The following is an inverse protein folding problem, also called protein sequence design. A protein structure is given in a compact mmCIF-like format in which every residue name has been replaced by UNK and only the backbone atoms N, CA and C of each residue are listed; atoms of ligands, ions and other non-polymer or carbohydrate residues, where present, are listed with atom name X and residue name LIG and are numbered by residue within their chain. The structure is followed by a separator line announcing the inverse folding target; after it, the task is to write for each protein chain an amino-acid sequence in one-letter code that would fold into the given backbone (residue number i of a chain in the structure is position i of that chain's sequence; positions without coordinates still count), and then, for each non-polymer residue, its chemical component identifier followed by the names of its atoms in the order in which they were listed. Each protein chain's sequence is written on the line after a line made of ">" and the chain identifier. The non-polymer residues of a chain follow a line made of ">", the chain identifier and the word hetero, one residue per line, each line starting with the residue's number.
data_IF_456253783542
#
_entry.id   IF_456253783542
#
_cell.length_a   1.000
_cell.length_b   1.000
_cell.length_c   1.000
_cell.angle_alpha   90.00
_cell.angle_beta   90.00
_cell.angle_gamma   90.00
#
_symmetry.space_group_name_H-M   'P 1'
#
loop_
_entity.id
_entity.type
_entity.pdbx_description
1 polymer ?
#
# COMPACT_ATOMS: atom_id res chain seq x y z
N UNK A 1 -8.14 25.64 -4.93
CA UNK A 1 -7.68 26.27 -3.50
C UNK A 1 -6.30 25.98 -3.13
N UNK A 2 -5.72 27.17 -3.23
CA UNK A 2 -4.36 27.38 -2.78
C UNK A 2 -4.51 26.81 -1.31
N UNK A 3 -3.40 25.61 -0.62
CA UNK A 3 -3.96 24.69 0.46
C UNK A 3 -2.94 25.30 1.07
N UNK A 4 -1.73 26.60 0.66
CA UNK A 4 -0.84 27.34 1.20
C UNK A 4 -1.33 28.75 1.42
N UNK A 5 -0.40 29.08 2.59
CA UNK A 5 -0.83 30.46 3.40
C UNK A 5 0.58 31.39 2.44
N UNK A 6 0.14 32.45 2.41
CA UNK A 6 1.04 33.58 1.56
C UNK A 6 2.94 33.48 2.42
N UNK A 7 2.58 33.05 3.68
CA UNK A 7 3.79 32.44 4.05
C UNK A 7 4.64 31.49 3.54
N UNK A 8 3.78 30.07 2.66
CA UNK A 8 4.21 28.88 2.06
C UNK A 8 3.99 27.56 3.28
N UNK A 9 3.36 28.07 4.25
CA UNK A 9 2.85 27.24 5.50
C UNK A 9 1.58 26.32 4.98
N UNK A 10 1.30 25.07 5.15
CA UNK A 10 0.39 24.06 4.91
C UNK A 10 -0.08 23.16 5.98
N UNK A 11 -1.16 22.75 6.46
CA UNK A 11 -1.68 21.86 7.29
C UNK A 11 -2.32 20.51 6.38
N UNK A 12 -1.94 19.06 6.77
CA UNK A 12 -3.06 18.26 6.43
C UNK A 12 -3.00 17.05 7.35
N UNK A 13 -4.43 16.61 7.53
CA UNK A 13 -4.71 15.50 8.39
C UNK A 13 -4.99 14.46 7.43
N UNK A 14 -4.45 13.26 7.43
CA UNK A 14 -4.18 12.09 6.79
C UNK A 14 -4.81 11.22 8.06
N UNK A 15 -5.99 10.08 7.18
CA UNK A 15 -6.76 9.32 8.15
C UNK A 15 -5.91 8.06 8.82
N UNK A 16 -5.85 7.65 10.18
CA UNK A 16 -5.31 6.60 10.39
C UNK A 16 -5.73 5.28 9.53
N UNK A 17 -6.56 4.70 8.75
CA UNK A 17 -7.14 3.94 8.63
C UNK A 17 -6.33 3.77 6.76
N UNK A 18 -6.25 5.10 6.13
CA UNK A 18 -5.29 5.24 5.08
C UNK A 18 -3.25 4.42 5.07
N UNK A 19 -3.47 4.39 6.52
CA UNK A 19 -1.94 4.07 6.28
C UNK A 19 -1.92 2.90 7.09
N UNK A 20 -2.51 2.41 7.96
CA UNK A 20 -2.94 1.46 9.25
C UNK A 20 -3.67 0.40 8.68
N UNK A 21 -3.87 -0.54 8.28
CA UNK A 21 -4.89 -1.23 7.81
C UNK A 21 -5.59 -2.08 9.37
N UNK A 22 -5.00 -2.04 10.41
CA UNK A 22 -5.30 -2.10 12.10
C UNK A 22 -6.49 -1.15 12.23
N UNK A 23 -6.28 0.39 11.95
CA UNK A 23 -6.99 1.12 11.91
C UNK A 23 -8.35 1.67 10.72
N UNK A 24 -8.05 0.68 10.07
CA UNK A 24 -9.40 0.20 8.95
C UNK A 24 -10.19 -0.80 9.41
N UNK A 25 -9.55 -1.91 9.95
CA UNK A 25 -10.48 -2.97 10.05
C UNK A 25 -11.30 -2.83 11.81
N UNK A 26 -10.12 -2.50 12.67
CA UNK A 26 -10.90 -2.62 13.94
C UNK A 26 -11.22 -0.87 14.73
N UNK A 27 -12.73 -1.17 14.65
CA UNK A 27 -13.29 0.25 15.33
C UNK A 27 -13.86 0.01 16.61
N UNK A 28 -13.49 -0.95 17.61
CA UNK A 28 -13.83 -1.21 18.54
C UNK A 28 -13.00 -0.32 19.63
N UNK A 29 -13.25 -0.67 20.93
CA UNK A 29 -12.49 -0.07 22.15
C UNK A 29 -11.19 -0.65 22.67
N UNK A 30 -10.13 -0.02 23.08
CA UNK A 30 -9.09 -0.17 23.46
C UNK A 30 -8.88 0.04 24.68
N UNK A 31 -8.26 -0.63 25.46
CA UNK A 31 -8.02 0.05 27.31
C UNK A 31 -6.52 -0.71 27.16
N UNK A 32 -5.59 -0.10 28.46
CA UNK A 32 -4.71 -0.28 28.81
C UNK A 32 -3.53 -0.50 27.94
N UNK A 33 -3.68 -0.17 26.73
CA UNK A 33 -2.33 -0.76 25.42
C UNK A 33 -1.39 -0.01 25.80
N UNK A 34 -0.86 0.31 25.52
CA UNK A 34 1.14 0.87 25.28
C UNK A 34 0.55 1.43 23.73
N UNK A 35 0.05 2.34 23.36
CA UNK A 35 0.47 2.49 21.39
C UNK A 35 1.38 3.13 21.28
N UNK A 36 2.51 2.87 20.44
CA UNK A 36 3.07 3.65 19.77
C UNK A 36 3.68 3.80 18.05
N UNK A 37 3.80 4.52 18.04
CA UNK A 37 3.54 5.14 16.13
C UNK A 37 5.08 5.63 16.33
N UNK A 38 5.73 4.71 14.82
CA UNK A 38 7.28 5.07 14.30
C UNK A 38 7.32 5.41 13.06
N UNK A 39 7.36 6.98 12.93
CA UNK A 39 7.71 7.14 11.70
C UNK A 39 9.22 7.72 10.92
N UNK A 40 9.37 7.12 10.30
CA UNK A 40 10.65 7.21 9.40
C UNK A 40 10.79 8.06 8.60
N UNK A 41 11.59 9.17 8.28
CA UNK A 41 11.05 10.49 7.57
C UNK A 41 12.68 10.04 6.28
N UNK A 42 12.26 10.38 5.19
CA UNK A 42 13.21 10.44 4.09
C UNK A 42 14.14 11.74 4.05
N UNK A 43 15.59 11.56 3.62
CA UNK A 43 16.62 12.54 3.73
C UNK A 43 16.52 13.66 2.84
N UNK A 44 15.45 13.10 1.84
CA UNK A 44 15.37 14.09 0.58
C UNK A 44 13.73 14.02 0.62
N UNK A 45 13.19 15.64 0.16
CA UNK A 45 11.84 15.96 0.25
C UNK A 45 11.20 15.86 -1.56
N UNK A 46 12.27 15.69 -2.03
CA UNK A 46 12.12 15.23 -3.96
C UNK A 46 10.77 14.12 -4.08
N UNK A 47 10.34 13.89 -3.01
CA UNK A 47 9.05 13.31 -3.60
C UNK A 47 8.02 13.64 -3.50
N UNK A 48 7.85 14.91 -2.28
CA UNK A 48 6.84 15.61 -2.00
C UNK A 48 6.51 16.71 -2.44
N UNK A 49 6.83 16.70 -3.46
CA UNK A 49 6.96 17.92 -4.70
C UNK A 49 6.82 17.99 -5.85
N UNK A 50 6.08 18.60 -7.00
CA UNK A 50 6.67 18.64 -8.59
C UNK A 50 6.81 19.97 -8.74
N UNK A 51 8.06 20.15 -9.82
CA UNK A 51 8.62 21.25 -10.21
C UNK A 51 7.98 21.63 -11.55
N UNK A 52 7.08 22.44 -11.75
CA UNK A 52 7.04 22.88 -13.26
C UNK A 52 8.12 23.87 -13.99
N UNK A 53 8.74 23.12 -15.06
CA UNK A 53 9.49 24.11 -15.71
C UNK A 53 8.32 24.87 -16.86
N UNK A 54 9.10 26.26 -16.50
CA UNK A 54 8.35 27.52 -17.15
C UNK A 54 9.34 27.09 -18.55
N UNK A 55 8.86 27.00 -19.66
CA UNK A 55 9.52 27.13 -20.82
C UNK A 55 10.58 28.76 -20.77
N UNK A 56 11.56 28.38 -21.66
CA UNK A 56 12.57 29.57 -21.95
C UNK A 56 11.58 30.45 -22.64
N UNK A 57 11.56 32.11 -21.97
CA UNK A 57 11.21 33.40 -22.76
C UNK A 57 12.56 33.59 -23.18
N UNK A 58 12.29 33.95 -24.84
CA UNK A 58 12.99 34.59 -25.64
C UNK A 58 14.44 35.25 -24.36
N UNK A 59 15.53 35.13 -24.81
CA UNK A 59 16.63 36.12 -23.56
C UNK A 59 17.02 35.41 -22.19
N UNK A 60 15.98 34.57 -21.62
CA UNK A 60 16.75 34.63 -19.96
C UNK A 60 17.44 32.72 -20.13
N UNK A 61 18.19 32.98 -19.10
CA UNK A 61 18.93 31.43 -19.27
C UNK A 61 17.97 31.15 -18.22
N UNK A 62 18.03 29.47 -18.47
CA UNK A 62 17.37 28.37 -18.11
C UNK A 62 17.56 28.70 -16.36
N UNK A 63 16.45 29.19 -15.97
CA UNK A 63 16.65 28.93 -14.22
C UNK A 63 16.82 27.84 -13.54
N UNK A 64 18.01 27.45 -12.50
CA UNK A 64 18.74 26.62 -12.24
C UNK A 64 17.43 26.19 -11.18
N UNK A 65 16.60 24.88 -11.34
CA UNK A 65 15.69 24.72 -10.25
C UNK A 65 16.50 24.42 -8.74
N UNK A 66 15.39 25.42 -8.42
CA UNK A 66 15.58 25.52 -6.49
C UNK A 66 15.30 24.36 -5.99
N UNK A 67 15.63 23.35 -5.29
CA UNK A 67 15.18 22.47 -4.59
C UNK A 67 14.30 23.23 -3.47
N UNK A 68 13.10 22.46 -3.53
CA UNK A 68 11.86 23.09 -1.96
C UNK A 68 12.98 22.37 -0.98
N UNK A 69 12.54 22.62 -0.02
CA UNK A 69 12.83 21.93 1.05
C UNK A 69 11.31 22.03 2.33
N UNK A 70 10.97 21.01 2.63
CA UNK A 70 9.99 20.98 3.55
C UNK A 70 9.65 20.47 4.64
N UNK A 71 9.57 21.32 5.73
CA UNK A 71 10.17 21.58 7.17
C UNK A 71 8.82 21.32 7.72
N UNK A 72 8.87 20.07 8.67
CA UNK A 72 8.03 19.71 9.48
C UNK A 72 7.70 20.59 10.86
N UNK A 73 6.89 21.32 11.11
CA UNK A 73 7.05 22.41 12.38
C UNK A 73 6.20 21.37 13.33
N UNK A 74 4.93 20.56 13.38
CA UNK A 74 4.63 19.95 14.25
C UNK A 74 3.73 18.68 13.17
N UNK A 75 3.99 16.95 13.97
CA UNK A 75 3.20 15.93 13.51
C UNK A 75 3.09 15.49 15.17
N UNK A 76 1.86 15.54 15.01
CA UNK A 76 0.80 14.82 16.00
C UNK A 76 -0.09 14.05 15.16
N UNK A 77 -0.36 12.97 15.77
CA UNK A 77 -1.28 11.67 15.73
C UNK A 77 -2.49 11.48 16.36
N UNK A 78 -3.85 11.88 16.49
CA UNK A 78 -4.94 12.11 16.98
C UNK A 78 -5.68 10.67 17.18
N UNK A 79 -6.06 10.01 18.51
CA UNK A 79 -6.73 9.06 18.79
C UNK A 79 -7.90 9.24 19.48
N UNK A 80 -9.16 9.25 18.99
CA UNK A 80 -10.66 9.11 19.44
C UNK A 80 -10.50 8.63 21.30
N UNK A 81 -10.55 9.44 22.27
CA UNK A 81 -10.51 8.80 23.88
C UNK A 81 -11.75 9.20 24.02
N UNK A 82 -12.43 7.44 24.36
CA UNK A 82 -13.17 7.38 25.08
C UNK A 82 -13.59 7.41 27.00
N UNK A 83 -14.51 8.01 27.49
CA UNK A 83 -14.56 8.04 29.09
C UNK A 83 -16.24 7.45 29.25
N UNK A 84 -16.39 6.67 30.15
CA UNK A 84 -17.36 6.03 30.65
C UNK A 84 -17.50 6.16 32.24
N UNK A 85 -18.98 6.65 32.75
CA UNK A 85 -19.03 7.18 33.81
C UNK A 85 -18.90 5.78 34.76
N UNK A 86 -19.13 6.29 36.05
CA UNK A 86 -18.40 5.49 37.08
C UNK A 86 -19.03 4.02 37.22
N UNK A 87 -20.80 4.42 37.22
CA UNK A 87 -21.53 3.47 37.29
C UNK A 87 -21.32 2.25 35.78
N UNK A 88 -21.13 2.64 34.81
CA UNK A 88 -20.72 1.96 33.41
C UNK A 88 -19.84 1.46 33.48
N UNK A 89 -18.58 1.73 34.22
CA UNK A 89 -16.85 1.77 34.30
C UNK A 89 -17.08 0.63 35.14
N UNK A 90 -17.58 0.11 36.35
CA UNK A 90 -17.96 -0.68 37.41
C UNK A 90 -18.31 -1.94 36.91
N UNK A 91 -19.94 -1.40 35.39
CA UNK A 91 -20.19 -2.48 34.78
C UNK A 91 -19.05 -3.23 33.42
N UNK A 92 -18.21 -2.27 33.15
CA UNK A 92 -17.31 -2.63 31.58
C UNK A 92 -16.27 -3.80 32.85
N UNK A 93 -15.86 -3.16 34.08
CA UNK A 93 -15.27 -4.42 35.04
C UNK A 93 -15.20 -5.34 34.96
N UNK A 94 -16.97 -5.57 35.52
CA UNK A 94 -16.95 -6.91 36.16
C UNK A 94 -17.38 -7.49 34.44
N UNK A 95 -17.45 -7.19 33.69
CA UNK A 95 -17.44 -7.66 32.33
C UNK A 95 -16.26 -8.56 31.86
N UNK A 96 -15.27 -7.62 32.13
CA UNK A 96 -13.64 -7.80 31.63
C UNK A 96 -12.96 -8.95 32.70
N UNK A 97 -13.24 -8.54 33.81
CA UNK A 97 -12.89 -9.43 35.14
C UNK A 97 -12.96 -11.19 34.79
N UNK A 98 -13.71 -11.33 33.41
CA UNK A 98 -13.95 -12.95 33.59
C UNK A 98 -12.32 -13.52 32.62
N UNK A 99 -11.43 -12.47 32.73
CA UNK A 99 -9.95 -12.89 32.20
C UNK A 99 -10.88 -13.13 30.46
N UNK A 100 -11.30 -12.71 29.85
CA UNK A 100 -11.54 -12.78 28.19
C UNK A 100 -10.47 -12.44 27.65
N UNK A 101 -9.52 -13.23 26.35
CA UNK A 101 -8.72 -12.61 26.18
C UNK A 101 -9.57 -12.45 24.66
N UNK A 102 -9.13 -11.35 24.07
CA UNK A 102 -10.00 -10.96 22.69
C UNK A 102 -8.93 -11.09 21.57
N UNK A 103 -9.71 -11.76 20.23
CA UNK A 103 -9.04 -12.30 19.37
C UNK A 103 -9.34 -10.65 18.62
N UNK A 104 -8.63 -9.81 17.94
CA UNK A 104 -8.05 -8.67 17.02
C UNK A 104 -7.80 -9.35 15.95
N UNK A 105 -8.86 -9.53 14.95
CA UNK A 105 -8.38 -9.89 13.02
C UNK A 105 -8.29 -8.48 12.80
N UNK A 106 -7.45 -8.37 11.73
CA UNK A 106 -7.56 -7.19 10.99
C UNK A 106 -6.24 -7.47 9.79
N UNK A 107 -5.93 -6.81 8.35
CA UNK A 107 -5.50 -6.58 7.49
C UNK A 107 -3.96 -6.06 7.61
N UNK A 108 -3.49 -6.80 7.61
CA UNK A 108 -1.82 -5.70 7.78
C UNK A 108 -1.05 -5.68 6.23
N UNK A 109 -0.42 -4.55 5.78
CA UNK A 109 -0.07 -3.91 4.79
C UNK A 109 1.47 -4.30 4.78
N UNK A 110 2.06 -4.59 4.21
CA UNK A 110 3.48 -4.61 3.63
C UNK A 110 4.68 -4.05 2.51
N UNK A 111 5.29 -3.10 2.45
CA UNK A 111 5.12 -2.76 1.23
C UNK A 111 6.68 -3.66 1.12
N UNK A 112 7.05 -4.32 -0.39
CA UNK A 112 8.62 -4.31 -0.68
C UNK A 112 8.84 -3.36 -2.17
N UNK A 113 9.72 -3.10 -1.76
CA UNK A 113 10.76 -2.37 -3.35
C UNK A 113 11.96 -3.22 -4.08
N UNK A 114 11.62 -3.23 -5.09
CA UNK A 114 13.33 -3.85 -6.03
C UNK A 114 13.39 -2.40 -6.29
N UNK A 115 14.69 -1.86 -6.00
CA UNK A 115 14.68 -0.61 -6.57
C UNK A 115 15.69 -0.42 -7.40
N UNK A 116 16.02 -1.21 -8.50
CA UNK A 116 16.21 -1.59 -9.78
C UNK A 116 15.61 -2.67 -10.41
N UNK A 117 15.00 -2.59 -11.56
CA UNK A 117 15.18 -3.62 -12.29
C UNK A 117 15.70 -3.77 -13.86
N UNK A 118 16.59 -4.88 -13.77
CA UNK A 118 17.24 -5.45 -14.92
C UNK A 118 16.43 -5.15 -15.93
N UNK A 119 17.46 -4.70 -17.09
CA UNK A 119 17.09 -3.97 -18.55
C UNK A 119 16.41 -5.16 -19.58
N UNK A 120 16.14 -6.43 -18.98
CA UNK A 120 15.07 -7.35 -19.74
C UNK A 120 14.15 -7.29 -19.87
N UNK A 121 13.33 -8.28 -20.43
CA UNK A 121 12.08 -8.33 -20.66
C UNK A 121 11.01 -9.34 -19.72
N UNK A 122 11.85 -10.43 -18.88
CA UNK A 122 11.50 -10.80 -17.80
C UNK A 122 12.48 -10.76 -16.28
N UNK A 123 11.34 -10.75 -15.52
CA UNK A 123 12.22 -10.45 -14.06
C UNK A 123 11.14 -11.32 -13.25
N UNK A 124 12.20 -12.32 -12.60
CA UNK A 124 11.39 -13.61 -11.42
C UNK A 124 11.71 -12.82 -9.93
N UNK A 125 10.49 -12.25 -9.12
CA UNK A 125 11.05 -11.67 -7.97
C UNK A 125 10.76 -12.70 -6.80
N UNK A 126 11.71 -13.30 -5.78
CA UNK A 126 11.01 -13.81 -4.45
C UNK A 126 11.24 -12.97 -3.49
N UNK A 127 9.96 -12.23 -3.47
CA UNK A 127 9.59 -10.87 -2.56
C UNK A 127 9.92 -11.37 -0.87
N UNK A 128 9.28 -12.41 -0.29
CA UNK A 128 9.32 -13.17 0.82
C UNK A 128 9.30 -14.14 0.88
N UNK A 129 9.53 -15.25 2.30
CA UNK A 129 9.29 -16.20 2.51
C UNK A 129 8.03 -15.80 3.60
N UNK A 130 7.11 -16.03 3.71
CA UNK A 130 5.79 -15.92 4.44
C UNK A 130 5.64 -16.85 5.89
N UNK A 131 5.30 -16.46 7.14
CA UNK A 131 4.89 -17.78 7.85
C UNK A 131 3.46 -18.00 8.15
N UNK A 132 3.13 -19.15 8.64
CA UNK A 132 1.60 -19.81 8.47
C UNK A 132 0.59 -19.02 8.74
N UNK A 133 0.86 -18.11 9.19
CA UNK A 133 -0.37 -17.62 9.80
C UNK A 133 -0.40 -15.88 8.78
N UNK A 134 0.66 -15.21 8.71
CA UNK A 134 0.38 -14.49 7.49
C UNK A 134 -0.11 -14.93 6.25
N UNK A 135 -1.57 -14.82 6.01
CA UNK A 135 -2.04 -15.45 4.87
C UNK A 135 -1.92 -14.14 3.87
N UNK A 136 -1.42 -13.93 2.71
CA UNK A 136 -1.36 -13.35 1.31
C UNK A 136 -2.93 -13.34 0.91
N UNK A 137 -3.51 -12.55 1.43
CA UNK A 137 -5.07 -12.25 0.95
C UNK A 137 -5.12 -11.43 -0.20
N UNK A 138 -4.02 -9.97 -0.92
CA UNK A 138 -4.01 -9.82 -2.19
C UNK A 138 -2.35 -9.14 -2.32
N UNK A 139 -2.16 -9.38 -3.27
CA UNK A 139 -0.57 -8.88 -3.80
C UNK A 139 -1.01 -7.61 -4.91
N UNK A 140 -0.33 -6.04 -4.96
CA UNK A 140 -0.53 -5.48 -5.27
C UNK A 140 0.99 -5.14 -5.93
N UNK A 141 1.10 -5.32 -7.73
CA UNK A 141 2.50 -5.12 -8.05
C UNK A 141 2.20 -3.23 -9.02
N UNK A 142 3.68 -2.66 -8.68
CA UNK A 142 3.07 -1.53 -9.27
C UNK A 142 4.75 -1.22 -10.35
N UNK A 143 5.19 -0.14 -10.80
CA UNK A 143 6.37 0.43 -11.65
C UNK A 143 6.48 1.66 -11.14
N UNK A 144 7.35 2.07 -11.11
CA UNK A 144 7.84 3.31 -11.05
C UNK A 144 9.41 3.93 -12.03
N UNK A 145 9.35 4.45 -13.21
CA UNK A 145 10.13 4.70 -14.05
C UNK A 145 11.11 6.08 -13.90
N UNK A 146 12.45 6.01 -12.76
CA UNK A 146 12.74 7.27 -12.75
C UNK A 146 12.06 8.55 -12.19
N UNK A 147 11.35 8.20 -11.39
CA UNK A 147 10.43 9.24 -9.90
C UNK A 147 10.72 9.00 -8.75
N UNK A 148 11.41 8.05 -8.05
CA UNK A 148 12.01 8.35 -7.06
C UNK A 148 13.07 9.70 -7.10
N UNK A 149 13.23 10.21 -6.35
CA UNK A 149 13.96 11.81 -5.75
C UNK A 149 13.97 12.16 -6.93
N UNK A 150 12.89 12.08 -8.01
CA UNK A 150 12.76 12.98 -8.75
C UNK A 150 11.53 14.32 -8.84
N UNK A 151 12.13 15.25 -8.74
CA UNK A 151 10.89 16.87 -8.22
C UNK A 151 10.55 17.27 -9.90
N UNK A 152 11.03 16.58 -10.63
CA UNK A 152 10.30 16.54 -12.31
C UNK A 152 9.28 15.88 -12.61
N UNK A 153 9.43 14.36 -11.83
CA UNK A 153 8.18 14.12 -12.31
C UNK A 153 7.28 13.36 -11.31
N UNK A 154 6.17 13.36 -11.20
CA UNK A 154 5.28 12.53 -10.33
C UNK A 154 5.26 11.67 -9.63
N UNK A 155 5.43 11.80 -8.23
CA UNK A 155 5.72 10.43 -7.79
C UNK A 155 4.55 9.56 -6.94
N UNK A 156 3.19 10.35 -7.32
CA UNK A 156 2.20 9.55 -6.90
C UNK A 156 1.65 8.56 -8.41
N UNK A 157 2.49 9.08 -9.26
CA UNK A 157 2.39 8.27 -10.11
C UNK A 157 2.65 6.99 -10.78
N UNK A 158 2.34 5.44 -11.48
CA UNK A 158 3.10 4.58 -11.36
C UNK A 158 3.02 4.19 -13.35
N UNK A 159 3.99 3.36 -13.58
CA UNK A 159 4.07 3.25 -14.82
C UNK A 159 3.41 1.63 -15.51
N UNK A 160 3.17 1.41 -16.39
CA UNK A 160 2.97 -0.45 -17.29
C UNK A 160 3.87 -0.52 -17.37
N UNK A 161 4.71 0.16 -17.72
CA UNK A 161 6.07 -0.90 -18.37
C UNK A 161 6.19 -1.89 -18.96
N UNK A 162 5.30 -1.36 -20.10
CA UNK A 162 5.07 -2.41 -21.56
C UNK A 162 4.69 -4.40 -20.85
N UNK A 163 4.14 -3.99 -19.80
CA UNK A 163 3.85 -5.74 -18.85
C UNK A 163 2.71 -6.53 -20.12
N UNK A 164 3.65 -7.46 -20.72
CA UNK A 164 2.57 -8.83 -21.11
C UNK A 164 1.50 -9.40 -20.27
N UNK A 165 2.71 -9.77 -18.98
CA UNK A 165 2.18 -10.79 -18.48
C UNK A 165 2.77 -10.89 -16.91
N UNK A 166 1.79 -11.26 -16.06
CA UNK A 166 2.40 -11.55 -14.04
C UNK A 166 1.83 -12.48 -14.02
N UNK A 167 2.39 -13.27 -13.18
CA UNK A 167 2.26 -14.58 -12.37
C UNK A 167 3.05 -14.22 -10.65
N UNK A 168 1.80 -14.53 -9.63
CA UNK A 168 2.33 -14.37 -8.80
C UNK A 168 2.09 -16.03 -8.19
N UNK A 169 3.59 -16.72 -7.63
CA UNK A 169 3.65 -17.79 -7.30
C UNK A 169 3.72 -17.76 -5.45
N UNK A 170 2.21 -18.74 -5.18
CA UNK A 170 2.31 -19.25 -3.73
C UNK A 170 2.98 -20.57 -3.40
N UNK A 171 3.99 -20.53 -3.19
CA UNK A 171 4.88 -22.15 -3.27
C UNK A 171 4.50 -22.72 -4.83
N UNK A 172 3.97 -23.78 -4.64
CA UNK A 172 3.48 -24.17 -6.31
C UNK A 172 2.27 -23.86 -6.89
N UNK A 173 1.72 -22.81 -6.57
CA UNK A 173 0.42 -22.17 -7.13
C UNK A 173 0.43 -20.81 -7.83
N UNK A 174 0.23 -20.67 -8.91
CA UNK A 174 0.68 -19.99 -9.63
C UNK A 174 -1.29 -19.43 -9.28
N UNK A 175 -0.96 -17.54 -9.96
CA UNK A 175 -2.29 -17.05 -9.64
C UNK A 175 -1.81 -15.23 -10.40
N UNK A 176 -2.61 -15.01 -11.76
CA UNK A 176 -3.87 -15.79 -11.66
C UNK A 176 -2.99 -17.32 -12.65
N UNK A 177 -4.24 -18.18 -13.15
CA UNK A 177 -3.87 -19.69 -13.43
C UNK A 177 -3.06 -19.15 -15.03
N UNK A 178 -4.00 -18.50 -15.71
CA UNK A 178 -4.20 -18.53 -17.33
C UNK A 178 -2.96 -17.03 -17.59
N UNK A 179 -2.38 -16.85 -18.72
CA UNK A 179 -1.50 -15.40 -18.98
C UNK A 179 -2.74 -14.47 -19.60
N UNK A 180 -2.37 -13.41 -18.79
CA UNK A 180 -2.88 -12.25 -19.11
C UNK A 180 -2.87 -11.57 -19.92
N UNK A 181 -1.90 -11.91 -20.89
CA UNK A 181 -1.93 -12.05 -22.58
C UNK A 181 -1.60 -10.05 -23.07
N UNK A 182 -1.29 -8.96 -22.33
CA UNK A 182 -1.52 -7.96 -22.04
C UNK A 182 -0.82 -7.20 -23.13
N UNK A 183 -1.51 -6.23 -24.24
CA UNK A 183 -0.70 -5.48 -24.69
C UNK A 183 -0.94 -3.82 -24.98
N UNK A 184 -0.77 -2.76 -24.09
CA UNK A 184 -1.08 -1.57 -23.75
C UNK A 184 -0.56 -0.34 -25.02
N UNK A 185 0.32 -0.87 -26.07
CA UNK A 185 -0.02 -0.39 -27.26
C UNK A 185 -1.33 -0.76 -28.05
N UNK A 186 -1.41 -2.09 -28.03
CA UNK A 186 -2.93 -2.26 -28.62
C UNK A 186 -4.50 -2.22 -28.08
N UNK A 187 -4.17 -1.73 -26.94
CA UNK A 187 -5.26 -1.39 -25.81
C UNK A 187 -5.93 -2.40 -24.62
N UNK A 188 -4.99 -3.78 -25.21
CA UNK A 188 -5.80 -4.97 -24.39
C UNK A 188 -5.23 -5.04 -23.10
N UNK A 189 -5.54 -4.17 -22.14
CA UNK A 189 -5.26 -4.17 -20.43
C UNK A 189 -6.76 -4.15 -19.92
N UNK A 190 -8.21 -4.47 -20.50
CA UNK A 190 -9.07 -4.87 -20.00
C UNK A 190 -9.03 -5.46 -18.37
N UNK A 191 -8.59 -6.93 -18.82
CA UNK A 191 -8.43 -7.75 -17.64
C UNK A 191 -7.79 -7.17 -16.39
N UNK A 192 -6.74 -6.08 -16.87
CA UNK A 192 -5.93 -5.91 -15.31
C UNK A 192 -6.73 -4.81 -14.82
N UNK A 193 -7.36 -3.96 -15.75
CA UNK A 193 -8.44 -2.97 -15.49
C UNK A 193 -9.44 -3.17 -14.65
N UNK A 194 -10.29 -4.77 -14.87
CA UNK A 194 -11.32 -5.30 -14.38
C UNK A 194 -10.68 -5.59 -13.19
N UNK A 195 -9.24 -6.30 -12.77
CA UNK A 195 -8.67 -6.83 -11.65
C UNK A 195 -8.58 -5.56 -10.25
N UNK A 196 -8.37 -4.74 -11.18
CA UNK A 196 -8.45 -3.21 -10.21
C UNK A 196 -9.62 -2.55 -9.98
N UNK A 197 -10.60 -2.81 -10.72
CA UNK A 197 -11.90 -1.99 -10.20
C UNK A 197 -12.87 -3.45 -9.16
N UNK A 198 -12.64 -4.66 -9.62
CA UNK A 198 -12.74 -5.56 -8.70
C UNK A 198 -12.16 -5.85 -7.25
N UNK A 199 -11.10 -5.31 -6.93
CA UNK A 199 -10.44 -5.26 -6.16
C UNK A 199 -11.19 -3.94 -4.31
N UNK A 200 -11.93 -3.09 -5.07
CA UNK A 200 -12.55 -2.50 -4.04
C UNK A 200 -13.93 -2.98 -3.44
N UNK A 201 -14.54 -3.68 -4.38
CA UNK A 201 -15.45 -4.67 -3.72
C UNK A 201 -14.87 -5.74 -3.49
N UNK A 202 -14.26 -6.45 -3.38
CA UNK A 202 -13.27 -7.91 -2.89
C UNK A 202 -12.98 -6.85 -1.70
N UNK A 203 -12.39 -6.28 -1.50
CA UNK A 203 -11.94 -6.06 -0.28
C UNK A 203 -12.71 -4.76 0.74
N UNK A 204 -13.38 -4.10 0.31
CA UNK A 204 -14.85 -3.64 1.16
C UNK A 204 -16.14 -4.23 1.55
N UNK A 205 -16.30 -4.78 0.24
CA UNK A 205 -17.80 -6.00 0.79
C UNK A 205 -18.71 -4.84 0.08
N UNK A 206 -18.47 -3.95 -0.22
CA UNK A 206 -18.97 -2.88 -0.77
C UNK A 206 -19.37 -2.82 -2.40
N UNK A 207 -20.15 -2.44 -2.96
CA UNK A 207 -20.19 -1.96 -4.74
C UNK A 207 -20.04 -0.31 -4.84
N UNK A 208 -18.70 -0.25 -4.84
CA UNK A 208 -17.81 0.89 -5.20
C UNK A 208 -18.00 1.50 -6.37
N UNK A 209 -17.67 2.81 -6.90
CA UNK A 209 -17.09 3.43 -8.01
C UNK A 209 -15.72 3.10 -8.19
N UNK A 210 -15.32 2.80 -8.92
CA UNK A 210 -13.70 2.52 -9.73
C UNK A 210 -12.92 4.39 -9.54
N UNK A 211 -11.95 3.81 -8.94
CA UNK A 211 -11.38 5.21 -8.02
C UNK A 211 -10.74 5.86 -9.45
N UNK A 212 -10.54 5.47 -10.60
CA UNK A 212 -9.83 5.44 -11.79
C UNK A 212 -10.55 5.03 -13.03
N UNK A 213 -10.58 6.37 -13.52
CA UNK A 213 -11.00 5.73 -15.19
C UNK A 213 -9.94 4.66 -16.25
N UNK A 214 -11.10 4.00 -16.98
CA UNK A 214 -9.28 3.34 -18.04
C UNK A 214 -8.19 3.56 -18.42
N UNK A 215 -8.47 5.15 -18.99
CA UNK A 215 -7.40 6.20 -19.51
C UNK A 215 -6.74 6.30 -18.44
N UNK A 216 -7.01 7.03 -16.73
CA UNK A 216 -6.25 7.51 -16.01
C UNK A 216 -5.54 6.00 -15.68
N UNK A 217 -5.80 4.98 -15.22
CA UNK A 217 -5.81 3.73 -15.15
C UNK A 217 -4.39 3.51 -15.89
N UNK A 218 -4.61 3.78 -17.19
CA UNK A 218 -3.17 3.51 -18.47
C UNK A 218 -2.42 4.48 -17.72
N UNK A 219 -2.78 5.53 -17.73
CA UNK A 219 -1.66 6.63 -17.68
C UNK A 219 -0.86 6.40 -16.01
N UNK A 220 -1.76 6.85 -14.93
CA UNK A 220 -1.18 7.00 -13.75
C UNK A 220 -1.25 5.80 -12.58
N UNK A 221 -2.37 5.01 -13.15
CA UNK A 221 -2.25 4.33 -11.77
C UNK A 221 -2.50 2.50 -12.70
N UNK A 222 -1.29 1.89 -12.95
CA UNK A 222 -1.37 0.75 -13.75
C UNK A 222 -1.69 -0.35 -12.95
N UNK A 223 -1.88 -0.36 -11.77
CA UNK A 223 -1.75 -1.75 -10.67
C UNK A 223 -2.45 -2.52 -11.28
N UNK A 224 -1.44 -3.48 -10.47
CA UNK A 224 -1.72 -5.06 -10.89
C UNK A 224 -2.07 -5.81 -9.61
N UNK A 225 -3.87 -6.14 -9.02
CA UNK A 225 -4.04 -6.99 -8.47
C UNK A 225 -4.25 -7.88 -8.24
N UNK A 226 -3.71 -9.18 -7.58
CA UNK A 226 -4.00 -9.85 -7.65
C UNK A 226 -4.91 -10.66 -6.49
N UNK A 227 -5.85 -11.00 -6.60
CA UNK A 227 -6.70 -11.62 -5.24
C UNK A 227 -6.32 -13.45 -5.06
N UNK A 228 -5.95 -13.65 -3.69
CA UNK A 228 -5.78 -14.11 -3.24
C UNK A 228 -6.88 -14.80 -2.08
N UNK A 229 -7.83 -13.99 -2.12
CA UNK A 229 -8.58 -14.34 -1.05
C UNK A 229 -9.25 -15.30 -0.72
N UNK A 230 -9.62 -16.23 -1.73
CA UNK A 230 -9.96 -17.42 -2.27
C UNK A 230 -9.08 -18.46 -2.51
N UNK A 231 -7.68 -18.54 -1.96
CA UNK A 231 -7.10 -18.89 -2.42
C UNK A 231 -6.79 -20.67 -1.34
N UNK A 232 -6.42 -21.59 -2.25
CA UNK A 232 -6.70 -23.38 -1.39
C UNK A 232 -5.90 -22.88 -0.12
N UNK A 233 -6.88 -24.32 0.81
CA UNK A 233 -6.31 -24.54 1.80
C UNK A 233 -5.26 -25.46 2.20
N UNK A 234 -4.72 -25.94 0.74
CA UNK A 234 -3.40 -26.82 0.93
C UNK A 234 -2.28 -26.12 1.03
N UNK A 235 -2.20 -24.60 0.65
CA UNK A 235 -0.90 -23.51 1.03
C UNK A 235 -0.42 -23.51 2.54
N UNK A 236 -2.12 -24.22 3.71
CA UNK A 236 -1.88 -23.89 4.82
C UNK A 236 -0.78 -24.48 5.59
N UNK A 237 0.09 -25.45 4.96
CA UNK A 237 0.55 -27.01 5.89
C UNK A 237 1.93 -26.60 6.23
N UNK A 238 2.90 -24.73 5.54
CA UNK A 238 3.71 -24.23 6.22
C UNK A 238 4.25 -23.21 5.33
N UNK A 239 5.52 -22.73 5.66
CA UNK A 239 5.78 -21.64 5.25
C UNK A 239 5.59 -21.03 3.83
N UNK A 240 4.99 -19.50 3.32
CA UNK A 240 4.65 -19.77 1.62
C UNK A 240 5.88 -18.49 1.44
N UNK A 241 6.54 -19.01 0.25
CA UNK A 241 7.14 -18.57 -0.46
C UNK A 241 6.53 -17.96 -1.69
N UNK A 242 6.28 -16.64 -1.49
CA UNK A 242 5.88 -15.23 -2.51
C UNK A 242 6.74 -14.80 -3.40
N UNK A 243 6.46 -15.26 -4.37
CA UNK A 243 7.65 -15.20 -5.60
C UNK A 243 6.68 -14.36 -6.52
N UNK A 244 7.43 -13.08 -7.42
CA UNK A 244 6.68 -12.53 -8.69
C UNK A 244 7.33 -12.60 -9.78
N UNK A 245 6.81 -13.44 -10.84
CA UNK A 245 7.15 -12.93 -12.39
C UNK A 245 6.22 -12.55 -13.28
N UNK A 246 7.13 -11.11 -13.85
CA UNK A 246 6.20 -10.93 -14.82
C UNK A 246 7.35 -10.63 -15.85
N UNK A 247 6.87 -10.29 -16.90
CA UNK A 247 7.32 -10.15 -18.39
C UNK A 247 6.73 -8.77 -18.95
N UNK A 248 7.78 -8.51 -20.19
CA UNK A 248 7.47 -7.40 -20.67
C UNK A 248 7.60 -7.23 -22.23
N UNK A 249 6.50 -6.61 -22.91
CA UNK A 249 6.81 -6.79 -24.96
C UNK A 249 8.37 -5.89 -25.07
N UNK A 250 8.78 -5.32 -23.96
CA UNK A 250 10.41 -4.09 -24.26
C UNK A 250 10.92 -4.46 -23.32
N UNK A 251 11.79 -3.79 -22.69
CA UNK A 251 13.02 -4.52 -21.88
C UNK A 251 12.61 -3.23 -20.76
N UNK A 252 12.46 -3.00 -19.17
CA UNK A 252 12.04 -2.70 -18.55
C UNK A 252 12.79 -1.14 -18.78
N UNK A 253 12.61 0.04 -18.16
CA UNK A 253 13.03 0.97 -18.50
C UNK A 253 14.33 0.99 -17.76
N UNK A 254 15.38 1.74 -18.03
CA UNK A 254 16.29 2.19 -16.86
C UNK A 254 15.77 3.00 -15.75
N UNK A 255 16.32 2.78 -14.61
CA UNK A 255 15.48 3.45 -13.02
C UNK A 255 14.34 3.21 -13.01
N UNK A 256 13.64 1.75 -13.28
CA UNK A 256 12.58 1.36 -12.57
C UNK A 256 12.78 0.71 -11.59
N UNK A 257 12.08 1.19 -10.58
CA UNK A 257 11.83 0.54 -9.32
C UNK A 257 10.37 -0.46 -9.35
N UNK A 258 10.27 -1.86 -8.83
CA UNK A 258 8.89 -2.44 -8.87
C UNK A 258 8.47 -2.24 -6.99
N UNK A 259 7.17 -2.26 -6.84
CA UNK A 259 6.55 -2.28 -5.73
C UNK A 259 5.77 -3.56 -5.18
N UNK A 260 5.89 -4.34 -4.66
CA UNK A 260 4.98 -5.23 -3.89
C UNK A 260 3.95 -4.98 -2.56
N UNK A 261 3.09 -4.63 -3.10
CA UNK A 261 2.56 -4.56 -1.63
C UNK A 261 1.46 -5.87 -1.48
N UNK A 262 1.97 -6.58 -0.19
CA UNK A 262 1.48 -7.43 0.52
C UNK A 262 0.27 -7.19 1.36
N UNK A 263 -0.91 -7.30 1.24
CA UNK A 263 -2.12 -7.38 2.41
C UNK A 263 -2.23 -8.42 2.71
N UNK A 264 -2.05 -8.78 3.76
CA UNK A 264 -2.33 -10.55 4.69
C UNK A 264 -3.65 -10.27 6.03
N UNK A 265 -4.20 -11.41 6.22
CA UNK A 265 -4.80 -10.93 7.29
C UNK A 265 -3.85 -11.45 8.51
N UNK A 266 -4.13 -11.31 9.57
CA UNK A 266 -3.48 -11.22 11.11
C UNK A 266 -4.41 -11.10 11.56
N UNK A 267 -3.86 -11.79 12.79
CA UNK A 267 -4.74 -11.97 14.15
C UNK A 267 -3.48 -12.13 15.34
N UNK A 268 -4.14 -10.93 16.37
CA UNK A 268 -3.64 -11.17 17.57
C UNK A 268 -4.33 -11.26 18.89
N UNK A 269 -4.00 -11.86 20.08
CA UNK A 269 -4.85 -11.89 20.63
C UNK A 269 -4.77 -10.49 22.03
N UNK A 270 -5.62 -10.49 22.62
CA UNK A 270 -5.15 -8.73 23.19
C UNK A 270 -6.44 -9.26 24.95
N UNK A 271 -5.50 -9.24 25.51
CA UNK A 271 -5.95 -8.83 27.49
C UNK A 271 -5.96 -7.53 27.74
N UNK A 272 -7.47 -7.34 27.76
CA UNK A 272 -7.58 -5.56 28.08
C UNK A 272 -7.40 -5.00 29.49
N UNK A 273 -7.06 -6.25 30.51
CA UNK A 273 -6.87 -6.10 31.93
C UNK A 273 -5.69 -5.66 32.31
N UNK A 274 -4.41 -6.42 31.48
CA UNK A 274 -3.20 -6.59 31.42
C UNK A 274 -2.56 -6.02 30.71
N UNK A 275 -3.25 -5.54 29.46
CA UNK A 275 -2.69 -4.75 28.33
C UNK A 275 -1.83 -5.68 27.63
N UNK A 276 -1.64 -6.84 27.64
CA UNK A 276 -0.59 -7.60 27.10
C UNK A 276 -1.35 -8.11 25.72
N UNK A 277 -0.49 -8.26 24.75
CA UNK A 277 -0.66 -8.25 23.34
C UNK A 277 0.20 -9.15 23.06
N UNK A 278 -0.29 -10.90 22.42
CA UNK A 278 0.30 -12.26 21.84
C UNK A 278 0.44 -12.13 20.40
N UNK A 279 0.83 -12.08 19.64
CA UNK A 279 1.15 -12.22 18.52
C UNK A 279 1.08 -13.78 18.54
N UNK A 280 -0.37 -14.12 17.72
CA UNK A 280 -0.32 -16.11 17.33
C UNK A 280 1.34 -15.84 16.34
N UNK A 281 1.72 -17.19 16.62
CA UNK A 281 2.85 -17.35 15.91
C UNK A 281 2.44 -18.84 15.02
#
# INVERSE_FOLDING_TARGET
>A
LSITSEQGEFNLCVPLSVLLGFCEDYQKIIMNVKQELILVRSRQDENSYITIRQPPTDGQPERVLEKCKIELLNVSWKIPYVTVNEHQRLALMRHLKSEKVFSLGFRNWELYDYPLLPATKRHIWSVKTTSQLEKPRYIILAFQTNRSNNSEKDSSHFDHCNLSNVKLYLNCKSYPYDDLNIDFESNRYALLYHMYTSFQTSYYGEYTQPLSCLVNFKEKSPLVIIDCSKQSESIKSGPVDVRLEFESKRNFPAQTTAFCLIIHDRVVEYNPLTGIVRRLV
#
